data_IF_238734967914
#
_entry.id   IF_238734967914
#
_cell.length_a   1.000
_cell.length_b   1.000
_cell.length_c   1.000
_cell.angle_alpha   90.00
_cell.angle_beta   90.00
_cell.angle_gamma   90.00
#
_symmetry.space_group_name_H-M   'P 1'
#
loop_
_entity.id
_entity.type
_entity.pdbx_description
1 polymer ?
#
# COMPACT_ATOMS: atom_id res chain seq x y z
N UNK A 1 67.23 -5.79 -3.20
CA UNK A 1 66.71 -6.34 -4.17
C UNK A 1 65.46 -6.76 -3.55
N UNK A 2 64.24 -6.74 -4.38
CA UNK A 2 63.80 -5.06 -4.79
C UNK A 2 61.96 -5.13 -3.90
N UNK A 3 62.29 -3.69 -4.09
CA UNK A 3 60.67 -3.73 -3.28
C UNK A 3 59.42 -3.77 -4.16
N UNK A 4 58.63 -4.40 -4.03
CA UNK A 4 57.09 -4.14 -4.64
C UNK A 4 56.10 -3.50 -3.64
N UNK A 5 56.23 -1.92 -4.11
CA UNK A 5 54.86 -1.04 -3.72
C UNK A 5 53.96 -0.83 -5.09
N UNK A 6 52.52 -1.47 -4.74
CA UNK A 6 51.72 -1.66 -5.40
C UNK A 6 50.99 -0.98 -4.67
N UNK A 7 50.61 0.22 -5.27
CA UNK A 7 49.65 1.74 -4.98
C UNK A 7 48.62 1.26 -5.95
N UNK A 8 47.01 0.74 -4.88
CA UNK A 8 45.91 0.85 -5.43
C UNK A 8 45.52 2.14 -5.25
N UNK A 9 45.31 3.15 -6.45
CA UNK A 9 44.33 4.42 -6.25
C UNK A 9 43.58 3.97 -7.90
N UNK A 10 42.34 3.88 -8.04
CA UNK A 10 41.23 3.50 -8.78
C UNK A 10 39.92 3.76 -8.32
N UNK A 11 39.19 5.43 -8.67
CA UNK A 11 38.48 5.51 -9.28
C UNK A 11 37.50 5.45 -8.38
N UNK A 12 36.71 5.96 -7.25
CA UNK A 12 35.34 6.51 -7.12
C UNK A 12 34.42 6.82 -8.64
N UNK A 13 34.20 6.10 -9.20
CA UNK A 13 33.01 6.03 -10.33
C UNK A 13 31.57 6.25 -9.72
N UNK A 14 31.66 7.26 -9.55
CA UNK A 14 30.07 7.69 -9.08
C UNK A 14 28.90 7.61 -10.54
N UNK A 15 28.58 6.22 -9.96
CA UNK A 15 27.40 6.13 -11.20
C UNK A 15 26.15 7.12 -10.95
N UNK A 16 26.12 7.85 -12.29
CA UNK A 16 25.35 8.86 -12.16
C UNK A 16 24.32 7.95 -12.62
N UNK A 17 22.61 8.10 -12.28
CA UNK A 17 21.87 7.37 -12.36
C UNK A 17 21.22 8.07 -13.43
N UNK A 18 21.00 7.08 -14.88
CA UNK A 18 20.65 7.95 -16.40
C UNK A 18 19.38 8.77 -15.77
N UNK A 19 19.14 9.80 -15.08
CA UNK A 19 17.65 10.11 -15.50
C UNK A 19 17.29 10.44 -17.02
N UNK A 20 16.58 9.32 -17.38
CA UNK A 20 15.59 9.75 -18.67
C UNK A 20 14.80 10.58 -18.46
N UNK A 21 14.84 12.24 -19.04
CA UNK A 21 13.61 12.80 -18.85
C UNK A 21 12.41 12.33 -19.37
N UNK A 22 11.66 11.82 -18.13
CA UNK A 22 10.44 11.79 -18.54
C UNK A 22 9.57 12.72 -18.92
N UNK A 23 9.20 12.72 -20.25
CA UNK A 23 8.94 13.46 -21.12
C UNK A 23 7.44 13.32 -20.89
N UNK A 24 7.42 14.48 -19.71
CA UNK A 24 6.09 14.80 -19.65
C UNK A 24 5.11 15.11 -20.89
N UNK A 25 3.97 13.77 -21.27
CA UNK A 25 2.95 13.86 -21.84
C UNK A 25 2.52 15.19 -20.90
N UNK A 26 2.25 16.79 -21.64
CA UNK A 26 2.28 17.72 -21.18
C UNK A 26 0.73 17.40 -20.85
N UNK A 27 -0.54 16.88 -20.28
CA UNK A 27 -2.02 17.42 -20.01
C UNK A 27 -1.57 19.13 -20.26
N UNK A 28 -2.54 19.53 -20.28
CA UNK A 28 -2.64 21.42 -20.59
C UNK A 28 -2.12 21.39 -18.96
N UNK A 29 -1.57 23.11 -18.75
CA UNK A 29 -0.82 23.21 -17.54
C UNK A 29 -2.72 23.83 -16.95
N UNK A 30 -2.14 23.06 -15.37
CA UNK A 30 -3.18 23.08 -14.29
C UNK A 30 -3.94 24.67 -14.21
N UNK A 31 -3.31 25.83 -14.83
CA UNK A 31 -3.40 27.05 -14.22
C UNK A 31 -4.36 27.29 -15.63
N UNK A 32 -4.26 26.49 -17.00
CA UNK A 32 -5.98 27.05 -17.33
C UNK A 32 -7.00 26.60 -17.11
N UNK A 33 -6.94 25.38 -16.52
CA UNK A 33 -8.25 24.73 -16.04
C UNK A 33 -8.98 25.75 -14.67
N UNK A 34 -8.09 25.79 -13.70
CA UNK A 34 -8.55 26.64 -12.82
C UNK A 34 -9.01 28.20 -13.67
N UNK A 35 -8.28 28.23 -14.43
CA UNK A 35 -8.83 29.61 -15.10
C UNK A 35 -10.14 29.39 -15.73
N UNK A 36 -10.45 28.38 -16.09
CA UNK A 36 -11.66 27.59 -16.63
C UNK A 36 -12.86 27.88 -15.95
N UNK A 37 -12.18 26.90 -14.84
CA UNK A 37 -14.04 26.89 -14.02
C UNK A 37 -13.87 28.50 -13.00
N UNK A 38 -12.90 29.03 -12.84
CA UNK A 38 -13.53 30.63 -12.32
C UNK A 38 -13.94 30.67 -13.33
N UNK A 39 -13.94 30.77 -14.15
CA UNK A 39 -14.32 31.85 -15.41
C UNK A 39 -15.93 31.19 -15.62
N UNK A 40 -16.20 29.92 -15.56
CA UNK A 40 -17.10 29.17 -15.47
C UNK A 40 -18.13 29.79 -13.96
N UNK A 41 -17.53 29.95 -13.33
CA UNK A 41 -18.19 30.14 -11.79
C UNK A 41 -18.51 31.89 -12.10
N UNK A 42 -18.06 32.69 -13.05
CA UNK A 42 -17.96 34.07 -12.75
C UNK A 42 -19.44 33.97 -13.99
N UNK A 43 -19.36 33.39 -14.97
CA UNK A 43 -20.52 33.28 -15.71
C UNK A 43 -22.03 32.61 -15.01
N UNK A 44 -21.43 31.61 -14.67
CA UNK A 44 -22.81 31.50 -13.51
C UNK A 44 -22.77 32.94 -12.41
N UNK A 45 -22.26 32.81 -12.11
CA UNK A 45 -22.98 34.12 -10.84
C UNK A 45 -23.70 35.51 -11.83
N UNK A 46 -23.04 35.46 -13.18
CA UNK A 46 -23.47 36.60 -13.90
C UNK A 46 -24.64 36.19 -14.61
N UNK A 47 -25.19 35.22 -15.41
CA UNK A 47 -26.18 34.49 -15.38
C UNK A 47 -27.78 34.67 -14.30
N UNK A 48 -27.11 34.50 -12.95
CA UNK A 48 -27.78 34.16 -12.02
C UNK A 48 -28.55 35.69 -11.75
N UNK A 49 -27.26 36.64 -11.82
CA UNK A 49 -27.97 37.84 -11.38
C UNK A 49 -28.56 38.34 -12.61
N UNK A 50 -28.66 37.88 -13.48
CA UNK A 50 -29.50 38.69 -15.05
C UNK A 50 -30.57 37.74 -14.83
N UNK A 51 -30.77 36.58 -14.32
CA UNK A 51 -32.05 35.60 -14.66
C UNK A 51 -32.76 36.64 -13.06
N UNK A 52 -31.82 37.09 -11.92
CA UNK A 52 -33.06 37.01 -10.77
C UNK A 52 -33.00 39.10 -11.18
N UNK A 53 -32.72 39.51 -12.25
CA UNK A 53 -32.89 40.72 -12.42
C UNK A 53 -34.28 40.64 -13.12
N UNK A 54 -34.17 39.75 -14.43
CA UNK A 54 -35.36 39.55 -14.78
C UNK A 54 -36.53 39.46 -14.49
N UNK A 55 -36.63 38.38 -13.23
CA UNK A 55 -37.70 37.79 -12.07
C UNK A 55 -38.42 39.49 -11.46
N UNK A 56 -36.73 40.05 -11.33
CA UNK A 56 -37.31 41.39 -10.65
C UNK A 56 -38.21 42.28 -11.35
N UNK A 57 -38.24 42.17 -12.75
CA UNK A 57 -38.52 43.39 -13.48
C UNK A 57 -40.16 42.46 -13.40
N UNK A 58 -40.21 41.41 -14.01
CA UNK A 58 -41.66 40.60 -14.56
C UNK A 58 -42.42 40.59 -12.48
N UNK A 59 -41.70 40.66 -11.59
CA UNK A 59 -42.59 40.90 -10.21
C UNK A 59 -43.13 42.45 -10.49
N UNK A 60 -42.35 43.41 -10.99
CA UNK A 60 -42.91 44.99 -10.89
C UNK A 60 -43.69 44.84 -11.84
N UNK A 61 -43.53 44.72 -13.07
CA UNK A 61 -44.54 44.58 -13.85
C UNK A 61 -46.04 43.80 -13.85
N UNK A 62 -45.87 42.82 -13.02
CA UNK A 62 -46.75 42.26 -12.38
C UNK A 62 -47.45 42.86 -11.45
N UNK A 63 -46.73 43.72 -10.56
CA UNK A 63 -47.36 44.73 -9.35
C UNK A 63 -48.31 45.75 -10.15
N UNK A 64 -47.88 46.94 -11.38
CA UNK A 64 -48.26 47.37 -12.12
C UNK A 64 -49.16 47.53 -12.93
N UNK A 65 -49.76 46.04 -13.56
CA UNK A 65 -50.82 45.58 -13.50
C UNK A 65 -51.79 45.00 -13.22
N UNK A 66 -51.41 44.82 -12.10
CA UNK A 66 -52.99 44.14 -10.38
C UNK A 66 -52.77 45.82 -10.55
N UNK A 67 -51.98 46.97 -10.05
CA UNK A 67 -52.48 48.28 -9.77
C UNK A 67 -53.20 48.65 -11.04
N UNK A 68 -53.07 48.82 -12.06
CA UNK A 68 -54.10 49.15 -13.13
C UNK A 68 -54.94 48.36 -13.65
N UNK A 69 -55.39 46.96 -12.99
CA UNK A 69 -56.57 45.68 -13.37
C UNK A 69 -58.07 46.37 -11.95
N UNK A 70 -57.59 47.42 -10.98
CA UNK A 70 -58.99 47.64 -9.92
C UNK A 70 -59.28 49.10 -10.87
N UNK A 71 -59.46 49.76 -12.09
CA UNK A 71 -60.30 50.01 -12.92
C UNK A 71 -60.42 50.45 -14.00
N UNK A 72 -61.40 49.40 -14.68
CA UNK A 72 -62.33 49.83 -15.76
C UNK A 72 -62.55 47.87 -16.35
N UNK A 73 -64.22 48.22 -16.22
CA UNK A 73 -64.65 47.45 -16.99
C UNK A 73 -64.51 47.37 -18.43
N UNK A 74 -64.15 46.07 -19.08
CA UNK A 74 -64.60 45.39 -20.48
C UNK A 74 -64.18 44.17 -21.18
N UNK A 75 -64.80 43.09 -20.65
CA UNK A 75 -64.60 42.12 -20.21
C UNK A 75 -64.22 41.11 -22.13
N UNK A 76 -64.57 41.50 -23.04
CA UNK A 76 -64.24 41.07 -24.38
C UNK A 76 -62.55 41.85 -24.61
N UNK A 77 -62.99 43.07 -25.03
CA UNK A 77 -61.38 44.09 -25.01
C UNK A 77 -59.85 43.60 -23.93
N UNK A 78 -60.61 43.12 -23.00
CA UNK A 78 -59.35 42.64 -21.73
C UNK A 78 -59.26 41.32 -21.78
N UNK A 79 -59.76 40.67 -22.59
CA UNK A 79 -59.42 39.32 -22.96
C UNK A 79 -58.06 39.27 -24.20
N UNK A 80 -58.32 39.87 -24.84
CA UNK A 80 -57.19 39.80 -26.03
C UNK A 80 -56.16 40.74 -25.87
N UNK A 81 -56.65 41.77 -24.51
CA UNK A 81 -55.33 42.76 -23.88
C UNK A 81 -54.36 41.56 -23.20
N UNK A 82 -55.20 41.19 -22.58
CA UNK A 82 -54.71 40.40 -21.32
C UNK A 82 -53.71 38.81 -21.82
N UNK A 83 -54.39 38.22 -23.29
CA UNK A 83 -54.16 37.62 -23.92
C UNK A 83 -52.66 37.78 -25.03
N UNK A 84 -53.01 39.06 -25.32
CA UNK A 84 -51.42 39.78 -25.96
C UNK A 84 -50.10 40.03 -25.06
N UNK A 85 -51.25 40.40 -23.73
CA UNK A 85 -49.95 40.97 -22.42
C UNK A 85 -48.94 39.66 -22.04
N UNK A 86 -50.21 38.72 -21.89
CA UNK A 86 -49.14 37.07 -21.54
C UNK A 86 -48.84 36.52 -22.52
N UNK A 87 -49.28 36.89 -24.09
CA UNK A 87 -48.31 36.54 -24.90
C UNK A 87 -46.48 37.30 -24.93
N UNK A 88 -47.13 38.48 -25.14
CA UNK A 88 -46.03 39.60 -24.90
C UNK A 88 -44.91 39.12 -23.31
N UNK A 89 -45.61 39.07 -22.50
CA UNK A 89 -44.90 38.53 -21.11
C UNK A 89 -44.19 37.05 -21.46
N UNK A 90 -44.62 35.76 -22.23
CA UNK A 90 -44.35 34.56 -21.96
C UNK A 90 -43.13 34.97 -23.71
N UNK A 91 -43.12 35.60 -24.49
CA UNK A 91 -42.38 36.03 -25.79
C UNK A 91 -41.45 36.72 -25.11
N UNK A 92 -41.30 37.59 -23.92
CA UNK A 92 -39.95 38.90 -23.94
C UNK A 92 -39.69 37.79 -22.39
N UNK A 93 -40.17 37.21 -21.54
CA UNK A 93 -39.32 36.94 -20.68
C UNK A 93 -39.78 35.50 -20.06
N UNK A 94 -40.12 34.86 -20.23
CA UNK A 94 -40.45 33.18 -19.98
C UNK A 94 -39.40 33.04 -21.00
N UNK A 95 -39.52 32.94 -22.19
CA UNK A 95 -38.41 32.38 -23.38
C UNK A 95 -37.30 32.13 -22.80
N UNK A 96 -36.58 33.90 -22.66
CA UNK A 96 -35.47 34.21 -22.07
C UNK A 96 -35.17 33.43 -20.96
N UNK A 97 -35.87 33.41 -20.23
CA UNK A 97 -35.40 32.47 -19.27
C UNK A 97 -35.21 30.81 -18.69
N UNK A 98 -36.12 30.27 -19.97
CA UNK A 98 -35.86 28.97 -20.25
C UNK A 98 -34.59 28.93 -20.77
N UNK A 99 -34.31 29.56 -21.96
CA UNK A 99 -33.07 29.49 -22.25
C UNK A 99 -32.01 29.54 -21.68
N UNK A 100 -32.20 30.66 -20.33
CA UNK A 100 -31.04 30.39 -19.60
C UNK A 100 -30.36 29.56 -18.86
N UNK A 101 -32.26 28.94 -18.26
CA UNK A 101 -32.02 27.50 -16.97
C UNK A 101 -31.11 26.39 -17.96
N UNK A 102 -31.82 26.43 -19.19
CA UNK A 102 -30.65 25.28 -20.37
C UNK A 102 -29.48 25.77 -20.78
N UNK A 103 -28.90 26.76 -20.48
CA UNK A 103 -28.03 27.74 -20.33
C UNK A 103 -26.95 27.11 -19.29
N UNK A 104 -27.61 27.43 -18.11
CA UNK A 104 -27.08 27.32 -17.08
C UNK A 104 -26.94 25.55 -16.41
N UNK A 105 -28.40 24.85 -16.83
CA UNK A 105 -27.89 23.36 -16.55
C UNK A 105 -26.93 22.74 -17.84
N UNK A 106 -26.47 23.58 -18.78
CA UNK A 106 -25.45 22.98 -19.54
C UNK A 106 -24.18 23.56 -18.78
N UNK A 107 -23.94 24.28 -18.07
CA UNK A 107 -22.43 24.58 -17.87
C UNK A 107 -22.76 23.98 -16.22
N UNK A 108 -23.63 23.90 -15.79
CA UNK A 108 -23.27 22.85 -14.49
C UNK A 108 -22.92 21.42 -14.96
N UNK A 109 -24.10 20.76 -15.74
CA UNK A 109 -23.36 19.54 -16.40
C UNK A 109 -21.31 19.75 -16.61
N UNK A 110 -21.29 20.66 -17.67
CA UNK A 110 -19.57 20.59 -17.53
C UNK A 110 -19.06 20.82 -16.47
N UNK A 111 -19.24 21.49 -15.28
CA UNK A 111 -18.26 21.41 -14.27
C UNK A 111 -18.52 20.54 -13.62
N UNK A 112 -19.60 19.48 -13.50
CA UNK A 112 -19.91 18.29 -13.08
C UNK A 112 -18.54 17.82 -13.67
N UNK A 113 -18.79 17.39 -14.97
CA UNK A 113 -17.58 16.23 -15.88
C UNK A 113 -16.21 16.97 -15.35
N UNK A 114 -16.18 18.02 -15.58
CA UNK A 114 -14.31 18.47 -15.32
C UNK A 114 -14.39 18.03 -13.63
N UNK A 115 -14.79 18.38 -12.90
CA UNK A 115 -14.71 18.03 -11.55
C UNK A 115 -14.41 16.27 -11.48
N UNK A 116 -15.26 15.33 -11.91
CA UNK A 116 -15.44 13.90 -11.92
C UNK A 116 -14.25 13.46 -12.81
N UNK A 117 -13.58 14.32 -14.14
CA UNK A 117 -12.42 13.97 -14.50
C UNK A 117 -11.31 14.56 -13.91
N UNK A 118 -11.53 15.38 -13.10
CA UNK A 118 -10.13 16.37 -11.93
C UNK A 118 -9.58 14.99 -11.30
N UNK A 119 -10.53 14.36 -10.52
CA UNK A 119 -10.94 13.64 -9.48
C UNK A 119 -10.11 12.30 -9.92
N UNK A 120 -10.82 11.90 -11.21
CA UNK A 120 -10.04 10.65 -11.62
C UNK A 120 -9.16 10.64 -11.83
N UNK A 121 -8.82 11.88 -12.70
CA UNK A 121 -6.40 11.94 -12.91
C UNK A 121 -6.30 11.96 -11.28
N UNK A 122 -6.72 12.58 -10.24
CA UNK A 122 -6.18 12.46 -9.07
C UNK A 122 -6.18 11.07 -7.94
N UNK A 123 -7.46 10.22 -9.12
CA UNK A 123 -7.21 9.07 -8.24
C UNK A 123 -6.21 7.84 -8.85
N UNK A 124 -6.22 8.36 -10.07
CA UNK A 124 -5.28 7.64 -10.94
C UNK A 124 -3.76 7.87 -10.76
N UNK A 125 -3.24 8.74 -10.37
CA UNK A 125 -1.94 9.72 -10.02
C UNK A 125 -1.65 8.67 -8.69
N UNK A 126 -2.88 9.22 -7.64
CA UNK A 126 -2.53 8.60 -6.79
C UNK A 126 -2.23 7.00 -6.32
N UNK A 127 -3.23 6.18 -7.39
CA UNK A 127 -3.08 4.43 -7.67
C UNK A 127 -1.43 4.08 -8.20
N UNK A 128 -1.09 5.05 -9.29
CA UNK A 128 0.13 5.23 -9.68
C UNK A 128 1.72 5.36 -8.61
N UNK A 129 1.35 6.41 -7.74
CA UNK A 129 2.01 6.54 -6.95
C UNK A 129 2.15 5.25 -5.93
N UNK A 130 0.82 4.78 -5.33
CA UNK A 130 0.90 3.38 -4.54
C UNK A 130 1.70 1.97 -5.10
N UNK A 131 1.41 2.25 -6.32
CA UNK A 131 2.33 1.16 -7.46
C UNK A 131 3.71 0.82 -7.04
N UNK A 132 4.13 2.54 -7.67
CA UNK A 132 5.65 2.28 -7.62
C UNK A 132 6.27 2.21 -5.82
N UNK A 133 5.58 2.95 -4.91
CA UNK A 133 6.07 2.80 -3.78
C UNK A 133 5.67 1.17 -3.16
N UNK A 134 4.79 0.24 -3.51
CA UNK A 134 4.88 -0.99 -3.48
C UNK A 134 5.83 -2.02 -4.32
N UNK A 135 6.19 -1.33 -5.29
CA UNK A 135 7.46 -2.26 -5.88
C UNK A 135 8.33 -2.08 -5.14
N UNK A 136 8.73 -0.87 -4.80
CA UNK A 136 9.89 -0.41 -4.07
C UNK A 136 9.90 -1.45 -2.86
N UNK A 137 8.81 -1.28 -1.97
CA UNK A 137 9.10 -2.15 -0.80
C UNK A 137 9.18 -3.14 -1.02
N UNK A 138 8.94 -4.15 -2.09
CA UNK A 138 8.52 -4.99 -2.37
C UNK A 138 10.53 -5.54 -2.98
N UNK A 139 10.76 -5.25 -3.61
CA UNK A 139 12.48 -4.86 -3.90
C UNK A 139 13.25 -4.57 -2.93
N UNK A 140 13.06 -3.93 -2.33
CA UNK A 140 13.85 -3.96 -0.37
C UNK A 140 13.45 -4.76 0.24
N UNK A 141 12.27 -5.99 0.01
CA UNK A 141 12.27 -6.77 0.65
C UNK A 141 13.62 -8.04 0.26
N UNK A 142 13.25 -8.38 -0.96
CA UNK A 142 14.23 -9.23 -1.81
C UNK A 142 15.61 -9.09 -1.53
N UNK A 143 15.70 -7.71 -1.49
CA UNK A 143 17.38 -7.41 -1.43
C UNK A 143 17.57 -7.47 0.32
N UNK A 144 16.67 -7.41 1.06
CA UNK A 144 16.84 -8.10 2.81
C UNK A 144 16.85 -9.21 2.59
N UNK A 145 16.14 -9.74 1.95
CA UNK A 145 16.18 -11.52 1.93
C UNK A 145 17.20 -12.39 1.75
N UNK A 146 18.10 -11.17 0.03
CA UNK A 146 19.41 -12.04 -0.31
C UNK A 146 20.45 -11.67 0.44
N UNK A 147 20.55 -10.36 1.62
CA UNK A 147 21.38 -10.28 2.49
C UNK A 147 21.11 -10.92 3.64
N UNK A 148 20.01 -11.34 3.91
CA UNK A 148 20.31 -12.58 4.80
C UNK A 148 20.43 -13.85 4.61
N UNK A 149 20.07 -14.15 3.77
CA UNK A 149 20.59 -15.41 2.63
C UNK A 149 22.82 -15.52 2.55
N UNK A 150 23.28 -14.25 2.36
CA UNK A 150 24.50 -14.13 2.68
C UNK A 150 25.01 -14.46 3.81
N UNK A 151 24.40 -13.19 4.73
CA UNK A 151 24.94 -13.58 5.84
C UNK A 151 24.84 -15.30 6.74
N UNK A 152 23.60 -15.49 6.73
CA UNK A 152 23.79 -17.21 6.38
C UNK A 152 24.42 -17.84 6.36
N UNK A 153 24.95 -17.84 5.02
CA UNK A 153 26.28 -18.74 3.94
C UNK A 153 27.69 -17.92 4.84
N UNK A 154 27.95 -16.89 4.95
CA UNK A 154 29.41 -16.18 6.01
C UNK A 154 29.28 -16.84 7.13
N UNK A 155 28.11 -17.08 8.31
CA UNK A 155 27.80 -17.54 9.52
C UNK A 155 28.26 -19.05 9.09
N UNK A 156 27.81 -19.85 8.48
CA UNK A 156 27.90 -21.03 8.19
C UNK A 156 29.61 -21.43 8.25
N UNK A 157 30.02 -20.90 7.15
CA UNK A 157 32.15 -21.27 6.83
C UNK A 157 32.33 -20.41 8.20
N UNK A 158 32.12 -19.31 8.59
CA UNK A 158 32.56 -19.23 9.92
C UNK A 158 32.50 -20.50 11.59
N UNK A 159 31.16 -20.65 11.19
CA UNK A 159 30.92 -21.80 11.91
C UNK A 159 31.88 -23.08 11.43
N UNK A 160 32.00 -23.27 10.72
CA UNK A 160 32.85 -24.46 10.36
C UNK A 160 34.32 -24.47 10.27
N UNK A 161 34.62 -22.99 9.66
CA UNK A 161 36.22 -22.56 10.24
C UNK A 161 36.48 -22.86 11.81
N UNK A 162 35.62 -22.40 13.22
CA UNK A 162 35.51 -22.03 14.06
C UNK A 162 35.87 -24.10 14.84
N UNK A 163 35.36 -24.74 14.26
CA UNK A 163 34.71 -25.90 14.31
C UNK A 163 36.30 -26.83 14.11
N UNK A 164 36.56 -26.62 12.91
CA UNK A 164 38.26 -27.01 12.70
C UNK A 164 39.61 -26.60 13.33
N UNK A 165 39.33 -25.15 12.99
CA UNK A 165 40.43 -24.63 14.51
C UNK A 165 40.13 -25.29 16.04
N UNK A 166 39.21 -25.16 16.18
CA UNK A 166 38.68 -26.51 17.73
C UNK A 166 39.41 -27.74 17.08
N UNK A 167 38.98 -28.20 16.46
CA UNK A 167 40.08 -29.92 16.40
C UNK A 167 41.10 -30.09 16.47
N UNK A 168 41.76 -28.89 15.45
CA UNK A 168 43.36 -28.81 15.61
C UNK A 168 43.72 -28.03 17.14
N UNK A 169 42.99 -27.51 17.79
CA UNK A 169 43.77 -27.01 19.01
C UNK A 169 43.50 -28.04 20.25
N UNK A 170 42.38 -28.94 19.53
CA UNK A 170 42.22 -30.01 20.86
C UNK A 170 43.75 -31.18 20.60
N UNK A 171 43.63 -31.50 19.18
CA UNK A 171 44.82 -32.23 18.97
C UNK A 171 46.16 -31.90 19.08
N UNK A 172 46.47 -30.46 19.01
CA UNK A 172 47.73 -30.21 19.87
C UNK A 172 48.03 -29.91 21.10
N UNK A 173 46.53 -29.67 21.76
CA UNK A 173 46.61 -29.90 23.45
C UNK A 173 46.91 -31.13 23.64
N UNK A 174 46.26 -32.28 22.92
CA UNK A 174 47.12 -33.85 23.47
C UNK A 174 48.26 -33.86 23.19
N UNK A 175 48.65 -33.72 21.86
CA UNK A 175 50.16 -33.77 21.20
C UNK A 175 51.20 -33.10 22.89
N UNK A 176 51.17 -31.69 22.80
CA UNK A 176 51.48 -30.99 24.12
C UNK A 176 51.62 -32.09 25.44
N UNK A 177 50.70 -32.45 26.10
CA UNK A 177 50.32 -33.21 27.06
C UNK A 177 51.07 -34.39 26.92
N UNK A 178 51.11 -35.12 25.81
CA UNK A 178 51.94 -36.60 25.88
C UNK A 178 53.35 -36.05 25.66
N UNK A 179 53.65 -35.10 25.27
CA UNK A 179 55.38 -34.64 25.02
C UNK A 179 55.30 -34.30 26.32
N UNK A 180 55.14 -33.66 27.47
CA UNK A 180 55.23 -33.32 28.78
C UNK A 180 55.34 -34.71 29.48
N UNK A 181 54.24 -35.38 29.33
CA UNK A 181 54.58 -36.80 30.25
C UNK A 181 56.29 -37.64 29.63
N UNK A 182 56.46 -37.39 28.62
CA UNK A 182 57.56 -38.14 27.83
C UNK A 182 58.94 -37.65 28.51
N UNK A 183 59.26 -36.34 28.77
CA UNK A 183 60.21 -35.06 29.33
C UNK A 183 60.87 -35.50 30.52
N UNK A 184 61.78 -36.13 31.24
CA UNK A 184 62.26 -36.19 31.92
C UNK A 184 62.89 -35.29 32.69
N UNK A 185 63.30 -34.18 31.67
CA UNK A 185 63.23 -32.78 32.55
C UNK A 185 62.10 -32.02 32.78
N UNK A 186 62.08 -31.56 34.09
CA UNK A 186 61.29 -30.38 34.76
C UNK A 186 60.88 -29.47 34.01
N UNK A 187 61.96 -28.81 33.37
CA UNK A 187 61.31 -27.58 32.13
C UNK A 187 61.07 -27.65 31.33
N UNK A 188 60.79 -28.63 30.35
CA UNK A 188 60.24 -28.84 29.06
C UNK A 188 58.90 -29.42 29.30
N UNK A 189 58.40 -29.87 30.79
CA UNK A 189 57.03 -30.67 30.97
C UNK A 189 56.86 -29.65 31.14
N UNK A 190 57.11 -28.44 32.02
CA UNK A 190 56.13 -27.50 32.46
C UNK A 190 55.93 -26.25 31.41
N UNK A 191 56.45 -26.38 30.37
CA UNK A 191 56.52 -25.40 29.37
C UNK A 191 55.18 -25.97 28.44
N UNK A 192 55.44 -27.34 27.81
CA UNK A 192 54.28 -28.25 27.35
C UNK A 192 53.14 -28.28 28.11
N UNK A 193 52.93 -28.69 29.30
CA UNK A 193 51.39 -28.04 30.23
C UNK A 193 50.95 -26.94 29.88
N UNK A 194 51.64 -25.30 29.89
CA UNK A 194 51.26 -24.34 29.59
C UNK A 194 50.68 -23.73 28.11
N UNK A 195 51.04 -24.74 27.70
CA UNK A 195 51.02 -24.71 25.78
C UNK A 195 49.42 -25.25 25.94
N UNK A 196 49.52 -26.36 26.67
CA UNK A 196 48.20 -27.12 26.66
C UNK A 196 47.06 -26.29 27.42
N UNK A 197 47.28 -25.81 28.33
CA UNK A 197 46.34 -25.09 29.18
C UNK A 197 45.60 -23.50 28.15
N UNK A 198 47.08 -23.35 27.78
CA UNK A 198 46.56 -21.87 26.83
C UNK A 198 46.26 -22.36 25.69
N UNK A 199 46.38 -23.43 25.25
CA UNK A 199 45.26 -23.97 23.82
C UNK A 199 43.81 -24.42 24.45
N UNK A 200 43.55 -25.06 25.79
CA UNK A 200 42.31 -24.94 26.24
C UNK A 200 41.77 -23.75 26.80
N UNK A 201 42.38 -22.89 26.78
CA UNK A 201 41.34 -21.42 26.85
C UNK A 201 41.20 -20.51 25.70
N UNK A 202 41.89 -20.89 24.60
CA UNK A 202 41.66 -20.51 23.68
C UNK A 202 40.72 -21.11 23.07
N UNK A 203 40.27 -22.63 23.29
CA UNK A 203 39.29 -23.52 22.57
C UNK A 203 37.79 -22.81 23.08
N UNK A 204 37.81 -22.71 24.78
CA UNK A 204 37.21 -21.83 25.85
C UNK A 204 36.70 -20.44 25.24
N UNK A 205 37.46 -19.77 24.56
CA UNK A 205 37.01 -18.53 23.65
C UNK A 205 36.43 -18.64 22.75
N UNK A 206 37.03 -19.56 21.68
CA UNK A 206 35.90 -19.64 20.63
C UNK A 206 34.72 -20.11 20.50
N UNK A 207 34.39 -21.00 21.61
CA UNK A 207 33.24 -21.35 22.08
C UNK A 207 31.85 -20.33 22.31
N UNK A 208 32.73 -19.59 23.02
CA UNK A 208 31.90 -17.97 23.35
C UNK A 208 31.62 -17.29 22.50
N UNK A 209 32.44 -16.92 21.77
CA UNK A 209 32.44 -16.56 20.37
C UNK A 209 30.94 -16.79 19.10
N UNK A 210 31.45 -18.08 19.10
CA UNK A 210 30.37 -18.80 18.55
C UNK A 210 29.17 -18.70 18.96
N UNK A 211 29.00 -19.11 20.28
CA UNK A 211 27.50 -18.74 20.70
C UNK A 211 26.99 -17.78 20.56
N UNK A 212 27.92 -16.54 20.94
CA UNK A 212 27.25 -15.41 20.70
C UNK A 212 27.40 -15.07 19.26
N UNK A 213 27.97 -15.27 18.02
CA UNK A 213 27.44 -15.27 16.87
C UNK A 213 26.25 -15.47 16.62
N UNK A 214 26.13 -17.32 17.22
CA UNK A 214 24.61 -17.47 16.89
C UNK A 214 23.15 -16.91 17.62
N UNK A 215 23.56 -16.39 18.93
CA UNK A 215 22.54 -15.54 19.20
C UNK A 215 22.50 -14.62 18.81
N UNK A 216 23.10 -13.45 18.13
CA UNK A 216 22.99 -12.36 17.30
C UNK A 216 22.43 -12.51 16.17
N UNK A 217 22.70 -13.79 15.58
CA UNK A 217 21.94 -13.88 13.95
C UNK A 217 20.88 -14.55 14.34
N UNK A 218 20.08 -15.40 15.52
CA UNK A 218 19.12 -15.81 16.02
C UNK A 218 18.14 -14.42 16.23
N UNK A 219 18.40 -13.41 16.90
CA UNK A 219 18.17 -12.24 16.91
C UNK A 219 18.07 -11.03 15.54
N UNK A 220 18.60 -10.94 14.68
CA UNK A 220 18.64 -10.82 13.50
C UNK A 220 17.58 -11.10 12.44
N UNK A 221 17.69 -12.67 12.17
CA UNK A 221 16.36 -13.26 11.48
C UNK A 221 14.96 -12.88 12.29
N UNK A 222 14.98 -13.27 13.52
CA UNK A 222 13.60 -12.30 14.38
C UNK A 222 13.21 -11.16 14.19
N UNK A 223 14.05 -10.31 13.58
CA UNK A 223 13.71 -9.04 13.48
C UNK A 223 13.52 -8.39 12.13
N UNK A 224 13.59 -9.34 11.25
CA UNK A 224 13.63 -9.82 10.11
C UNK A 224 12.02 -10.15 9.90
N UNK A 225 11.93 -11.16 10.49
CA UNK A 225 10.46 -11.57 10.03
C UNK A 225 9.38 -10.95 10.83
N UNK A 226 10.19 -10.08 11.84
CA UNK A 226 9.05 -8.81 12.31
C UNK A 226 8.54 -7.85 11.45
N UNK A 227 9.52 -7.29 10.64
CA UNK A 227 9.56 -6.17 10.47
C UNK A 227 8.95 -6.88 8.62
N UNK A 228 9.06 -7.53 7.95
CA UNK A 228 8.48 -8.15 6.66
C UNK A 228 6.83 -8.13 7.02
N UNK A 229 6.82 -9.21 8.29
CA UNK A 229 5.47 -9.14 8.87
C UNK A 229 4.19 -8.05 9.30
N UNK A 230 5.30 -7.05 10.06
CA UNK A 230 4.58 -5.23 9.87
C UNK A 230 4.38 -4.81 8.61
N UNK A 231 5.55 -4.74 7.52
CA UNK A 231 4.98 -3.90 6.36
C UNK A 231 3.56 -5.06 5.67
N UNK A 232 4.16 -6.44 5.62
CA UNK A 232 3.08 -7.07 4.70
C UNK A 232 1.81 -7.20 5.26
N UNK A 233 1.53 -6.89 7.08
CA UNK A 233 0.68 -6.45 7.59
C UNK A 233 -0.14 -4.91 6.80
N UNK A 234 0.15 -4.17 7.10
CA UNK A 234 0.32 -2.56 6.46
C UNK A 234 -0.47 -3.21 5.36
N UNK A 235 0.27 -3.73 4.65
CA UNK A 235 -0.01 -3.88 3.05
C UNK A 235 -1.55 -4.11 2.88
N UNK A 236 -1.70 -5.10 3.68
CA UNK A 236 -2.90 -6.23 3.87
C UNK A 236 -4.28 -4.71 4.40
N UNK A 237 -4.04 -3.98 4.91
CA UNK A 237 -4.91 -3.00 5.89
C UNK A 237 -5.95 -2.94 4.91
N UNK A 238 -6.96 -2.70 5.00
CA UNK A 238 -7.83 -1.65 4.13
C UNK A 238 -8.67 -2.43 2.86
N UNK A 239 -7.77 -3.43 2.22
CA UNK A 239 -7.91 -3.98 0.98
C UNK A 239 -8.92 -5.23 0.94
N UNK A 240 -9.34 -5.13 -0.17
CA UNK A 240 -10.52 -6.04 -0.15
C UNK A 240 -10.77 -7.44 -0.96
N UNK A 241 -10.61 -8.09 -0.74
CA UNK A 241 -10.44 -9.44 -1.79
C UNK A 241 -11.81 -10.47 -1.38
N UNK A 242 -11.60 -11.02 -3.21
CA UNK A 242 -12.48 -11.80 -3.40
C UNK A 242 -11.96 -13.59 -3.01
N UNK A 243 -12.41 -14.09 -2.18
CA UNK A 243 -12.07 -15.59 -2.12
C UNK A 243 -12.92 -16.72 -3.05
N UNK A 244 -12.59 -17.84 -3.36
CA UNK A 244 -13.23 -18.75 -4.18
C UNK A 244 -13.08 -20.09 -3.23
N UNK A 245 -13.63 -21.02 -3.43
CA UNK A 245 -13.01 -22.49 -3.02
C UNK A 245 -13.19 -23.41 -4.03
N UNK A 246 -12.28 -24.46 -3.99
CA UNK A 246 -12.23 -25.33 -4.99
C UNK A 246 -12.83 -26.74 -5.29
N UNK A 247 -13.86 -26.96 -3.70
CA UNK A 247 -14.63 -28.02 -3.95
C UNK A 247 -16.06 -27.77 -4.36
N UNK A 248 -16.21 -26.75 -5.40
CA UNK A 248 -17.17 -26.82 -6.30
C UNK A 248 -18.74 -26.34 -5.21
N UNK A 249 -18.49 -25.53 -4.06
CA UNK A 249 -19.38 -25.33 -3.59
C UNK A 249 -19.27 -23.50 -4.56
N UNK A 250 -20.18 -22.98 -5.30
CA UNK A 250 -20.11 -21.97 -5.63
C UNK A 250 -20.65 -20.88 -5.01
N UNK A 251 -20.05 -20.74 -4.05
CA UNK A 251 -19.98 -18.96 -2.59
C UNK A 251 -18.38 -19.09 -3.54
N UNK A 252 -18.53 -17.25 -3.96
CA UNK A 252 -17.47 -16.55 -3.63
C UNK A 252 -17.70 -15.83 -2.30
N UNK A 253 -17.09 -15.65 -1.29
CA UNK A 253 -16.84 -14.42 -0.35
C UNK A 253 -16.04 -13.57 -0.50
N UNK A 254 -16.23 -12.08 -0.21
CA UNK A 254 -15.86 -11.49 -0.47
C UNK A 254 -15.31 -10.29 1.10
N UNK A 255 -14.09 -10.26 1.18
CA UNK A 255 -13.84 -9.78 2.39
C UNK A 255 -12.91 -8.49 2.72
N UNK A 256 -12.67 -7.90 3.78
CA UNK A 256 -11.85 -6.66 4.29
C UNK A 256 -10.82 -7.04 5.16
N UNK A 257 -9.54 -6.91 5.28
CA UNK A 257 -8.42 -7.13 6.00
C UNK A 257 -8.70 -5.44 6.71
N UNK A 258 -8.68 -5.82 8.11
CA UNK A 258 -8.86 -4.86 9.37
C UNK A 258 -7.71 -4.53 10.17
N UNK A 259 -7.46 -3.57 10.38
CA UNK A 259 -6.38 -3.31 11.65
C UNK A 259 -6.64 -4.29 12.17
N UNK A 260 -5.44 -4.18 13.77
CA UNK A 260 -5.40 -5.16 14.76
C UNK A 260 -6.07 -6.96 14.40
N UNK A 261 -5.90 -7.25 13.40
CA UNK A 261 -6.08 -8.73 12.67
C UNK A 261 -7.75 -8.98 12.89
N UNK A 262 -8.43 -7.85 12.72
CA UNK A 262 -9.53 -8.54 12.33
C UNK A 262 -9.91 -8.46 10.64
N UNK A 263 -10.70 -9.46 10.38
CA UNK A 263 -11.52 -9.94 9.19
C UNK A 263 -12.90 -9.61 9.39
N UNK A 264 -13.43 -8.59 8.14
CA UNK A 264 -14.65 -8.34 7.92
C UNK A 264 -15.05 -9.05 6.57
N UNK A 265 -16.19 -10.17 6.76
CA UNK A 265 -16.93 -10.03 5.82
C UNK A 265 -17.84 -9.29 5.34
N UNK A 266 -17.74 -9.39 3.71
CA UNK A 266 -18.61 -8.47 3.42
C UNK A 266 -20.32 -9.54 2.53
N UNK A 267 -20.45 -10.57 3.12
CA UNK A 267 -21.50 -11.63 2.92
C UNK A 267 -22.82 -11.37 3.48
N UNK A 268 -23.67 -11.00 2.76
CA UNK A 268 -24.72 -10.30 4.09
C UNK A 268 -25.89 -11.62 4.89
N UNK A 269 -25.04 -13.08 4.10
CA UNK A 269 -25.78 -13.85 5.02
C UNK A 269 -24.76 -14.35 6.02
N UNK A 270 -23.64 -13.56 6.44
CA UNK A 270 -23.15 -13.43 7.78
C UNK A 270 -23.90 -13.43 8.85
N UNK A 271 -23.88 -14.04 9.74
CA UNK A 271 -24.56 -14.04 10.88
C UNK A 271 -23.53 -13.79 12.34
N UNK A 272 -22.66 -14.35 11.86
CA UNK A 272 -21.47 -13.79 12.97
C UNK A 272 -19.96 -13.44 12.46
N UNK A 273 -21.12 -12.07 12.78
CA UNK A 273 -19.94 -10.69 12.65
C UNK A 273 -19.01 -10.47 13.26
N UNK A 274 -17.58 -10.16 12.92
CA UNK A 274 -16.70 -9.59 13.96
C UNK A 274 -16.35 -10.67 14.98
N UNK A 275 -15.96 -11.70 14.90
CA UNK A 275 -15.11 -13.23 15.15
C UNK A 275 -14.11 -13.61 14.28
N UNK A 276 -13.85 -12.98 12.80
CA UNK A 276 -13.14 -13.81 12.16
C UNK A 276 -11.69 -12.74 12.17
N UNK A 277 -10.93 -13.31 11.88
CA UNK A 277 -9.11 -13.04 12.81
C UNK A 277 -8.38 -13.35 11.42
N UNK A 278 -7.21 -12.48 11.17
CA UNK A 278 -6.21 -13.04 10.06
C UNK A 278 -4.77 -12.62 10.63
N UNK A 279 -3.62 -12.86 10.75
CA UNK A 279 -2.59 -12.90 10.79
C UNK A 279 -1.59 -13.01 9.29
N UNK A 280 -0.22 -12.45 9.38
CA UNK A 280 0.50 -12.69 8.25
C UNK A 280 2.43 -12.77 8.60
N UNK A 281 2.74 -14.09 8.06
CA UNK A 281 3.64 -13.83 8.93
C UNK A 281 4.77 -14.51 7.69
N UNK A 282 5.83 -13.45 7.08
CA UNK A 282 6.63 -13.33 5.89
C UNK A 282 5.22 -13.45 4.61
N UNK A 283 4.83 -14.69 4.09
CA UNK A 283 4.55 -14.60 3.52
C UNK A 283 2.93 -15.62 3.27
N UNK A 284 3.03 -15.67 4.45
CA UNK A 284 1.85 -16.86 4.76
C UNK A 284 0.78 -16.05 5.77
N UNK A 285 -0.32 -16.29 5.20
CA UNK A 285 -1.60 -15.56 5.02
C UNK A 285 -2.20 -16.75 6.46
N UNK A 286 -2.52 -16.46 7.57
CA UNK A 286 -3.14 -17.19 8.10
C UNK A 286 -4.94 -16.50 8.54
N UNK A 287 -6.04 -16.78 8.19
CA UNK A 287 -7.48 -16.08 7.97
C UNK A 287 -8.20 -17.26 9.39
N UNK A 288 -8.51 -17.13 10.21
CA UNK A 288 -9.23 -18.08 11.06
C UNK A 288 -10.80 -17.15 11.22
N UNK A 289 -11.91 -18.37 10.59
CA UNK A 289 -13.35 -17.95 10.81
C UNK A 289 -13.94 -18.43 11.70
N UNK A 290 -14.99 -17.78 12.10
CA UNK A 290 -16.16 -18.16 13.26
C UNK A 290 -15.71 -18.71 14.10
N UNK A 291 -14.52 -17.82 15.00
CA UNK A 291 -13.94 -18.02 16.36
C UNK A 291 -12.74 -19.12 15.95
N UNK A 292 -12.70 -19.84 14.95
CA UNK A 292 -11.67 -20.92 14.93
C UNK A 292 -12.04 -21.72 14.59
N UNK A 293 -13.56 -22.49 14.05
CA UNK A 293 -13.98 -23.30 13.23
C UNK A 293 -13.30 -23.60 11.74
N UNK A 294 -13.02 -22.89 11.14
CA UNK A 294 -12.52 -22.88 9.87
C UNK A 294 -11.18 -21.35 9.79
N UNK A 295 -9.58 -22.65 9.65
CA UNK A 295 -8.32 -22.24 9.34
C UNK A 295 -8.19 -22.17 8.07
N UNK A 296 -7.97 -20.94 7.47
CA UNK A 296 -7.27 -20.25 5.88
C UNK A 296 -6.14 -20.41 5.65
N UNK A 297 -5.42 -21.42 5.41
CA UNK A 297 -3.82 -20.70 5.16
C UNK A 297 -3.19 -20.81 3.75
N UNK A 298 -2.84 -19.43 3.35
CA UNK A 298 -2.40 -19.01 2.52
C UNK A 298 -0.95 -18.53 1.88
N UNK A 299 -0.77 -18.56 0.76
CA UNK A 299 0.76 -17.98 0.33
C UNK A 299 -0.03 -15.90 -0.21
N UNK A 300 0.67 -15.01 0.04
CA UNK A 300 0.56 -13.94 -0.33
C UNK A 300 1.55 -13.94 -1.67
N UNK A 301 1.20 -13.97 -2.84
CA UNK A 301 1.80 -13.40 -4.19
C UNK A 301 1.14 -12.26 -4.77
N UNK A 302 1.77 -10.84 -4.60
CA UNK A 302 1.00 -9.97 -5.20
C UNK A 302 -0.46 -9.75 -4.61
N UNK A 303 -1.27 -9.88 -5.74
CA UNK A 303 -2.78 -9.67 -5.63
C UNK A 303 -3.58 -10.96 -6.04
N UNK A 304 -2.67 -12.32 -5.52
CA UNK A 304 -3.55 -13.70 -5.55
C UNK A 304 -2.78 -14.20 -3.94
N UNK A 305 -3.44 -14.37 -3.15
CA UNK A 305 -3.53 -15.42 -2.05
C UNK A 305 -3.78 -17.23 -2.37
N UNK A 306 -3.46 -17.49 -2.61
CA UNK A 306 -3.32 -19.34 -2.72
C UNK A 306 -2.97 -20.63 -1.52
N UNK A 307 -3.71 -21.05 -1.35
CA UNK A 307 -3.85 -22.05 -0.06
C UNK A 307 -4.80 -23.29 -0.02
N UNK A 308 -4.79 -23.64 1.09
CA UNK A 308 -5.63 -24.89 1.90
C UNK A 308 -5.74 -24.40 3.45
N UNK A 309 -7.45 -24.90 3.45
CA UNK A 309 -8.05 -24.66 4.40
C UNK A 309 -8.34 -25.58 4.84
N UNK A 310 -8.92 -25.28 6.58
CA UNK A 310 -9.13 -26.87 7.41
C UNK A 310 -10.80 -26.37 8.21
N UNK A 311 -11.38 -27.29 8.93
CA UNK A 311 -12.07 -27.00 9.55
C UNK A 311 -12.04 -28.01 10.66
N UNK A 312 -12.65 -27.58 11.93
CA UNK A 312 -12.92 -28.38 13.29
C UNK A 312 -13.38 -30.15 13.00
N UNK A 313 -14.03 -30.16 11.73
CA UNK A 313 -14.59 -31.40 11.77
C UNK A 313 -13.21 -32.32 10.71
N UNK A 314 -12.23 -31.85 10.43
CA UNK A 314 -11.04 -32.19 9.73
C UNK A 314 -11.78 -32.06 7.98
N UNK A 315 -12.71 -31.38 7.89
CA UNK A 315 -12.73 -31.43 6.32
C UNK A 315 -11.79 -30.56 5.68
N UNK A 316 -10.87 -30.83 4.38
CA UNK A 316 -9.91 -29.83 3.56
C UNK A 316 -10.42 -29.27 2.48
N UNK A 317 -10.05 -28.63 1.95
CA UNK A 317 -10.41 -27.84 0.70
C UNK A 317 -9.11 -26.85 0.46
N UNK A 318 -9.13 -26.49 -1.15
CA UNK A 318 -8.16 -25.48 -1.35
C UNK A 318 -8.73 -23.87 -1.35
N UNK A 319 -8.78 -22.86 -1.17
CA UNK A 319 -9.13 -21.98 -1.94
C UNK A 319 -7.82 -21.03 -2.51
N UNK A 320 -8.50 -19.82 -3.00
CA UNK A 320 -7.57 -18.77 -3.37
C UNK A 320 -8.95 -17.44 -3.26
N UNK A 321 -7.80 -16.59 -2.91
CA UNK A 321 -8.36 -15.27 -2.62
C UNK A 321 -7.61 -14.35 -4.03
N UNK A 322 -8.34 -13.16 -4.41
CA UNK A 322 -8.19 -12.03 -5.60
C UNK A 322 -8.03 -10.72 -4.82
N UNK A 323 -7.43 -9.66 -4.98
CA UNK A 323 -7.61 -8.63 -4.94
C UNK A 323 -8.84 -7.86 -5.53
N UNK A 324 -9.94 -7.30 -5.12
CA UNK A 324 -10.68 -7.02 -6.15
C UNK A 324 -11.00 -5.51 -5.45
N UNK A 325 -10.10 -4.57 -4.51
CA UNK A 325 -10.19 -3.16 -4.19
C UNK A 325 -9.06 -2.75 -3.24
N UNK A 326 -8.43 -1.78 -3.66
CA UNK A 326 -7.28 -1.13 -3.18
C UNK A 326 -8.01 -0.07 -1.67
N UNK A 327 -7.04 0.20 -0.86
CA UNK A 327 -7.72 1.43 -0.35
C UNK A 327 -7.94 3.15 -1.15
#
# INVERSE_FOLDING_TARGET
>A
MGNYHAGFLGGNGAVRPLTYPVRSMGGPPVANEEYEIEKLRSEIARNNAERDKLLREADEIHRRARGRLRGTLQAIVGGMVAAGLLSAWGIGYLKPILEKNKELALIENKVLSYKTERQRQSNEQEQQAIRTENEAISQRLRDLEASNASLAEQRADAEELADNLKGQLVSLSKEYSALADQQTGQTDAAEFQRLAEQAQDRVKLLETQIAKLQSGARASENLGVQISTQILSQGLVGTRWKLTKSDGESGSYEFVFRSGGMLESLNPADTTTGNDTWRISRNEVTISMNDGYAIYKGILNEDLIDGSATNEVGKKWNWTAELIGSK
#
